data_IF_945297884284
#
_entry.id   IF_945297884284
#
_cell.length_a   1.000
_cell.length_b   1.000
_cell.length_c   1.000
_cell.angle_alpha   90.00
_cell.angle_beta   90.00
_cell.angle_gamma   90.00
#
_symmetry.space_group_name_H-M   'P 1'
#
loop_
_entity.id
_entity.type
_entity.pdbx_description
1 polymer ?
#
# COMPACT_ATOMS: atom_id res chain seq x y z
N UNK A 1 -50.74 39.24 -52.24
CA UNK A 1 -50.23 39.53 -51.40
C UNK A 1 -50.29 38.60 -49.80
N UNK A 2 -49.18 37.34 -50.15
CA UNK A 2 -48.65 36.30 -49.38
C UNK A 2 -47.47 35.74 -49.69
N UNK A 3 -46.25 35.85 -49.27
CA UNK A 3 -45.34 35.20 -49.41
C UNK A 3 -45.54 34.17 -48.47
N UNK A 4 -45.12 32.69 -49.77
CA UNK A 4 -45.24 31.45 -48.48
C UNK A 4 -44.01 31.18 -49.29
N UNK A 5 -42.68 30.69 -48.23
CA UNK A 5 -41.52 29.40 -48.58
C UNK A 5 -40.44 30.33 -49.27
N UNK A 6 -39.53 29.78 -48.54
CA UNK A 6 -38.79 28.51 -48.38
C UNK A 6 -37.68 28.76 -46.96
N UNK A 7 -37.21 28.20 -46.12
CA UNK A 7 -36.30 28.42 -45.34
C UNK A 7 -35.41 27.87 -46.32
N UNK A 8 -34.15 28.08 -46.23
CA UNK A 8 -32.86 27.66 -47.03
C UNK A 8 -32.55 26.85 -46.07
N UNK A 9 -32.56 25.63 -46.23
CA UNK A 9 -31.92 24.38 -46.12
C UNK A 9 -29.87 24.75 -45.88
N UNK A 10 -30.22 24.82 -44.58
CA UNK A 10 -29.06 24.75 -44.17
C UNK A 10 -28.49 23.27 -44.25
N UNK A 11 -27.60 23.06 -44.86
CA UNK A 11 -26.48 22.10 -45.40
C UNK A 11 -25.74 21.63 -43.97
N UNK A 12 -26.64 20.43 -43.22
CA UNK A 12 -26.12 19.77 -42.40
C UNK A 12 -24.88 18.97 -42.49
N UNK A 13 -23.84 19.85 -43.43
CA UNK A 13 -22.30 18.41 -43.50
C UNK A 13 -22.07 17.36 -42.81
N UNK A 14 -22.90 16.41 -42.33
CA UNK A 14 -22.92 15.05 -42.23
C UNK A 14 -21.18 14.48 -42.73
N UNK A 15 -20.36 14.89 -41.98
CA UNK A 15 -19.11 13.99 -41.50
C UNK A 15 -18.97 12.49 -41.29
N UNK A 16 -19.58 11.84 -42.52
CA UNK A 16 -19.50 10.26 -42.21
C UNK A 16 -18.53 10.13 -41.61
N UNK A 17 -18.57 9.14 -40.84
CA UNK A 17 -17.46 8.32 -40.28
C UNK A 17 -16.80 7.21 -41.18
N UNK A 18 -15.75 7.17 -41.48
CA UNK A 18 -15.01 5.62 -42.04
C UNK A 18 -14.65 5.00 -40.99
N UNK A 19 -15.28 3.87 -40.98
CA UNK A 19 -15.18 2.81 -39.89
C UNK A 19 -14.06 2.16 -40.27
N UNK A 20 -13.39 2.16 -41.35
CA UNK A 20 -12.77 1.09 -41.93
C UNK A 20 -11.02 1.74 -41.02
N UNK A 21 -11.13 2.95 -40.86
CA UNK A 21 -10.28 3.83 -39.96
C UNK A 21 -10.80 3.90 -38.42
N UNK A 22 -9.56 4.35 -37.98
CA UNK A 22 -9.48 4.80 -36.36
C UNK A 22 -10.83 5.52 -36.36
N UNK A 23 -11.31 4.98 -35.52
CA UNK A 23 -13.21 5.99 -35.16
C UNK A 23 -13.00 7.17 -34.19
N UNK A 24 -11.68 7.38 -33.98
CA UNK A 24 -11.30 8.18 -32.77
C UNK A 24 -10.75 9.60 -33.35
N UNK A 25 -9.80 9.55 -34.21
CA UNK A 25 -9.10 10.14 -35.23
C UNK A 25 -9.35 10.13 -36.84
N UNK A 26 -9.81 9.32 -37.12
CA UNK A 26 -9.68 9.14 -38.38
C UNK A 26 -8.55 8.80 -39.59
N UNK A 27 -7.12 8.72 -38.83
CA UNK A 27 -6.55 8.79 -39.66
C UNK A 27 -6.38 7.10 -39.81
N UNK A 28 -5.55 6.92 -40.95
CA UNK A 28 -5.21 5.51 -41.26
C UNK A 28 -3.87 5.75 -41.11
N UNK A 29 -3.26 4.62 -39.82
CA UNK A 29 -1.99 4.41 -39.56
C UNK A 29 -1.86 2.91 -40.02
N UNK A 30 -0.24 3.14 -39.69
CA UNK A 30 0.53 1.31 -40.15
C UNK A 30 0.30 0.66 -38.58
N UNK A 31 -0.57 1.16 -37.64
CA UNK A 31 -0.74 0.57 -36.34
C UNK A 31 -1.99 0.09 -36.34
N UNK A 32 -1.64 -1.39 -35.68
CA UNK A 32 -2.77 -2.25 -35.66
C UNK A 32 -3.85 -1.97 -34.79
N UNK A 33 -5.20 -1.62 -35.66
CA UNK A 33 -6.24 -1.30 -34.40
C UNK A 33 -6.88 -2.42 -34.12
N UNK A 34 -7.54 -2.38 -32.97
CA UNK A 34 -8.20 -2.99 -31.64
C UNK A 34 -9.62 -2.85 -32.36
N UNK A 35 -10.53 -3.63 -31.92
CA UNK A 35 -11.50 -3.42 -31.46
C UNK A 35 -11.96 -4.75 -30.13
N UNK A 36 -12.82 -3.48 -28.86
CA UNK A 36 -12.58 -5.04 -27.99
C UNK A 36 -14.26 -3.92 -27.44
N UNK A 37 -15.03 -4.96 -26.66
CA UNK A 37 -16.20 -4.68 -26.48
C UNK A 37 -16.05 -3.74 -24.71
N UNK A 38 -14.95 -4.20 -24.34
CA UNK A 38 -14.84 -3.36 -23.18
C UNK A 38 -14.57 -1.71 -23.58
N UNK A 39 -13.87 -1.74 -24.25
CA UNK A 39 -12.98 -0.78 -24.69
C UNK A 39 -14.40 0.45 -25.50
N UNK A 40 -15.32 -0.30 -26.22
CA UNK A 40 -16.46 0.55 -26.00
C UNK A 40 -17.37 0.71 -25.19
N UNK A 41 -17.63 0.11 -24.41
CA UNK A 41 -18.20 1.13 -23.06
C UNK A 41 -17.02 2.15 -22.44
N UNK A 42 -16.60 1.80 -22.25
CA UNK A 42 -14.88 2.95 -21.66
C UNK A 42 -15.54 3.96 -22.54
N UNK A 43 -15.52 3.87 -24.32
CA UNK A 43 -15.66 5.06 -24.90
C UNK A 43 -16.73 6.02 -24.26
N UNK A 44 -18.51 5.09 -24.54
CA UNK A 44 -19.81 5.55 -24.59
C UNK A 44 -19.33 6.12 -23.35
N UNK A 45 -18.92 6.11 -22.17
CA UNK A 45 -18.85 6.32 -20.87
C UNK A 45 -17.92 7.77 -20.76
N UNK A 46 -16.73 7.96 -21.49
CA UNK A 46 -15.85 8.75 -21.37
C UNK A 46 -16.06 9.82 -21.99
N UNK A 47 -16.29 10.01 -23.64
CA UNK A 47 -16.29 10.92 -24.77
C UNK A 47 -17.60 11.89 -24.56
N UNK A 48 -18.89 11.50 -24.01
CA UNK A 48 -19.66 12.14 -23.18
C UNK A 48 -19.30 13.36 -22.58
N UNK A 49 -18.34 13.13 -21.10
CA UNK A 49 -18.08 13.77 -19.90
C UNK A 49 -16.96 14.61 -20.96
N UNK A 50 -15.80 14.35 -21.40
CA UNK A 50 -15.15 15.40 -21.64
C UNK A 50 -15.64 15.62 -23.00
N UNK A 51 -16.70 16.03 -23.83
CA UNK A 51 -17.35 16.89 -24.55
C UNK A 51 -17.99 17.97 -23.36
N UNK A 52 -18.96 17.06 -22.59
CA UNK A 52 -19.99 18.41 -21.61
C UNK A 52 -18.51 19.13 -21.07
N UNK A 53 -17.44 18.63 -20.40
CA UNK A 53 -15.99 19.27 -20.06
C UNK A 53 -15.12 19.84 -21.08
N UNK A 54 -15.54 20.25 -22.25
CA UNK A 54 -14.84 20.87 -23.21
C UNK A 54 -13.65 20.96 -23.79
N UNK A 55 -13.37 19.69 -22.96
CA UNK A 55 -11.69 18.63 -22.97
C UNK A 55 -11.31 17.35 -23.34
N UNK A 56 -12.13 17.30 -24.80
CA UNK A 56 -11.46 16.39 -25.99
C UNK A 56 -10.58 16.16 -26.47
N UNK A 57 -9.64 14.98 -25.55
CA UNK A 57 -8.21 14.73 -25.67
C UNK A 57 -7.77 14.63 -27.67
N UNK A 58 -8.95 14.50 -27.92
CA UNK A 58 -9.04 14.24 -30.05
C UNK A 58 -9.71 15.19 -30.27
N UNK A 59 -9.93 15.70 -31.11
CA UNK A 59 -10.99 17.02 -31.81
C UNK A 59 -11.69 15.70 -32.46
N UNK A 60 -12.66 15.73 -31.81
CA UNK A 60 -13.76 14.86 -32.00
C UNK A 60 -14.93 15.33 -32.27
N UNK A 61 -15.86 14.99 -33.51
CA UNK A 61 -17.36 15.36 -32.79
C UNK A 61 -18.24 14.27 -32.38
N UNK A 62 -18.66 14.35 -31.42
CA UNK A 62 -19.21 13.49 -30.54
C UNK A 62 -20.60 13.19 -31.46
N UNK A 63 -21.62 13.94 -32.57
CA UNK A 63 -22.78 13.48 -32.96
C UNK A 63 -21.94 12.46 -33.81
N UNK A 64 -20.99 12.42 -34.31
CA UNK A 64 -20.49 10.96 -35.29
C UNK A 64 -20.56 9.80 -34.72
N UNK A 65 -21.17 9.89 -33.48
CA UNK A 65 -20.51 8.61 -32.47
C UNK A 65 -21.83 8.30 -32.13
N UNK A 66 -22.86 9.59 -31.84
CA UNK A 66 -23.81 9.37 -31.28
C UNK A 66 -25.29 9.65 -32.20
N UNK A 67 -26.24 9.69 -32.85
CA UNK A 67 -27.29 9.32 -33.80
C UNK A 67 -28.62 9.42 -32.21
N UNK A 68 -28.22 9.49 -31.75
CA UNK A 68 -29.35 9.59 -30.08
C UNK A 68 -29.16 8.20 -29.75
N UNK A 69 -29.24 6.87 -30.10
CA UNK A 69 -29.59 5.38 -29.57
C UNK A 69 -28.26 5.16 -28.52
N UNK A 70 -27.23 6.11 -28.17
CA UNK A 70 -26.02 6.23 -27.53
C UNK A 70 -24.76 5.66 -28.52
N UNK A 71 -23.59 6.06 -27.97
CA UNK A 71 -22.01 5.74 -28.36
C UNK A 71 -22.12 4.18 -28.51
N UNK A 72 -22.07 3.57 -27.17
CA UNK A 72 -22.37 2.34 -27.16
C UNK A 72 -22.98 1.53 -28.17
N UNK A 73 -24.08 1.78 -28.25
CA UNK A 73 -24.79 0.92 -29.30
C UNK A 73 -24.38 1.03 -30.98
N UNK A 74 -23.65 2.28 -31.02
CA UNK A 74 -23.41 2.72 -32.28
C UNK A 74 -22.03 1.81 -32.71
N UNK A 75 -20.92 1.89 -31.73
CA UNK A 75 -19.83 1.13 -31.69
C UNK A 75 -20.12 -0.43 -31.77
N UNK A 76 -21.23 -1.03 -30.93
CA UNK A 76 -21.63 -2.22 -30.80
C UNK A 76 -21.77 -2.81 -32.66
N UNK A 77 -22.67 -2.38 -33.17
CA UNK A 77 -23.01 -2.05 -34.43
C UNK A 77 -22.40 -2.11 -35.47
N UNK A 78 -21.23 -1.10 -35.46
CA UNK A 78 -20.18 -0.94 -36.64
C UNK A 78 -18.93 -1.68 -35.77
N UNK A 79 -18.77 -2.28 -35.20
CA UNK A 79 -18.04 -3.07 -34.61
C UNK A 79 -16.29 -2.18 -35.33
N UNK A 80 -15.97 -0.79 -34.89
CA UNK A 80 -15.12 0.00 -35.99
C UNK A 80 -13.93 -0.39 -34.93
N UNK A 81 -12.73 0.10 -35.55
CA UNK A 81 -11.38 -0.22 -34.87
C UNK A 81 -10.98 1.14 -34.33
N UNK A 82 -10.07 0.63 -33.28
CA UNK A 82 -9.30 1.91 -32.98
C UNK A 82 -7.92 1.74 -32.76
N UNK A 83 -7.01 3.18 -32.19
CA UNK A 83 -5.14 3.02 -31.91
C UNK A 83 -5.34 2.61 -30.57
N UNK A 84 -4.91 1.72 -29.79
CA UNK A 84 -4.73 1.62 -28.22
C UNK A 84 -3.86 2.92 -27.73
N UNK A 85 -3.84 3.61 -28.58
CA UNK A 85 -2.96 5.04 -27.92
C UNK A 85 -4.17 6.20 -27.99
N UNK A 86 -4.75 6.15 -29.10
CA UNK A 86 -6.13 6.83 -28.84
C UNK A 86 -7.65 6.23 -27.79
N UNK A 87 -7.42 5.24 -27.78
CA UNK A 87 -8.29 4.97 -26.69
C UNK A 87 -7.92 5.22 -25.10
N UNK A 88 -6.47 5.27 -24.64
CA UNK A 88 -5.48 5.46 -23.72
C UNK A 88 -6.17 7.06 -23.58
N UNK A 89 -6.13 7.49 -23.88
CA UNK A 89 -6.43 9.33 -23.96
C UNK A 89 -7.82 9.71 -23.49
N UNK A 90 -8.76 8.48 -23.42
CA UNK A 90 -10.07 8.94 -22.54
C UNK A 90 -10.11 8.10 -21.50
N UNK A 91 -9.12 7.36 -21.21
CA UNK A 91 -9.14 6.51 -19.78
C UNK A 91 -9.48 7.40 -18.09
N UNK A 92 -10.37 7.25 -17.40
CA UNK A 92 -10.85 7.63 -16.58
C UNK A 92 -9.71 7.87 -15.00
N UNK A 93 -9.25 7.67 -15.50
CA UNK A 93 -7.57 8.62 -14.38
C UNK A 93 -7.15 10.24 -15.71
N UNK A 94 -7.46 9.93 -16.97
CA UNK A 94 -7.56 11.50 -17.34
C UNK A 94 -8.57 12.10 -17.40
N UNK A 95 -10.15 11.27 -17.25
CA UNK A 95 -10.93 12.12 -16.85
C UNK A 95 -10.81 12.54 -15.20
N UNK A 96 -10.78 12.14 -13.97
CA UNK A 96 -10.66 12.41 -13.32
C UNK A 96 -9.46 14.02 -13.02
N UNK A 97 -8.71 14.10 -13.74
CA UNK A 97 -7.62 15.17 -14.01
C UNK A 97 -8.37 16.38 -14.56
N UNK A 98 -8.86 15.88 -15.98
CA UNK A 98 -9.82 17.22 -15.93
C UNK A 98 -10.89 17.54 -15.33
N UNK A 99 -11.41 16.99 -14.47
CA UNK A 99 -12.66 17.18 -13.80
C UNK A 99 -12.17 18.18 -12.58
N UNK A 100 -11.25 17.93 -12.01
CA UNK A 100 -10.21 18.34 -10.89
C UNK A 100 -9.63 19.93 -11.53
N UNK A 101 -9.71 20.53 -13.15
CA UNK A 101 -8.94 21.34 -12.98
C UNK A 101 -10.47 22.14 -13.57
N UNK A 102 -11.52 21.73 -14.08
CA UNK A 102 -12.76 22.62 -14.48
C UNK A 102 -13.29 23.03 -12.56
N UNK A 103 -12.97 22.54 -11.66
CA UNK A 103 -13.44 23.38 -10.18
C UNK A 103 -12.39 23.93 -9.65
N UNK A 104 -11.39 24.60 -10.48
CA UNK A 104 -10.45 25.82 -9.89
C UNK A 104 -10.77 27.27 -10.66
N UNK A 105 -11.74 27.42 -11.57
CA UNK A 105 -12.16 28.79 -11.82
C UNK A 105 -13.01 29.36 -11.34
N UNK A 106 -13.05 29.66 -10.33
CA UNK A 106 -14.11 31.02 -10.12
C UNK A 106 -12.68 31.94 -8.87
N UNK A 107 -12.25 32.38 -8.92
CA UNK A 107 -11.68 33.80 -8.52
C UNK A 107 -10.35 34.70 -9.23
N UNK A 108 -10.73 35.66 -9.58
CA UNK A 108 -9.72 36.36 -10.94
C UNK A 108 -9.02 37.83 -10.03
N UNK A 109 -7.39 37.66 -10.43
CA UNK A 109 -7.03 38.84 -10.67
C UNK A 109 -5.42 38.61 -11.41
N UNK A 110 -5.24 39.45 -12.38
CA UNK A 110 -4.14 38.53 -13.82
C UNK A 110 -2.89 39.50 -13.52
N UNK A 111 -1.42 39.16 -13.65
CA UNK A 111 -1.84 39.14 -15.62
C UNK A 111 -0.85 37.97 -16.15
N UNK A 112 -1.68 37.42 -16.64
CA UNK A 112 -1.07 36.68 -18.11
C UNK A 112 -0.15 37.44 -19.12
N UNK A 113 1.18 36.71 -19.12
CA UNK A 113 1.57 37.23 -20.24
C UNK A 113 2.30 35.80 -20.93
N UNK A 114 2.03 35.60 -22.14
CA UNK A 114 2.20 34.93 -23.29
C UNK A 114 3.50 33.90 -23.61
N UNK A 115 2.59 33.02 -24.38
CA UNK A 115 3.63 31.77 -24.55
C UNK A 115 4.28 32.44 -25.94
N UNK A 116 5.48 32.34 -25.98
CA UNK A 116 6.37 32.15 -26.93
C UNK A 116 6.24 31.14 -27.66
N UNK A 117 5.64 30.59 -28.74
CA UNK A 117 5.98 29.22 -29.75
C UNK A 117 7.13 29.54 -30.32
N UNK A 118 8.55 28.88 -30.35
CA UNK A 118 9.44 29.47 -31.09
C UNK A 118 8.89 27.85 -32.13
N UNK A 119 9.51 28.26 -33.64
CA UNK A 119 9.54 27.46 -34.51
C UNK A 119 9.80 26.33 -34.68
N UNK A 120 9.42 25.17 -35.41
CA UNK A 120 9.99 24.08 -35.92
C UNK A 120 11.34 24.73 -36.62
N UNK A 121 12.44 24.15 -36.11
CA UNK A 121 13.18 23.53 -37.03
C UNK A 121 14.31 23.22 -35.86
N UNK A 122 14.57 21.99 -36.69
CA UNK A 122 15.99 20.76 -36.36
C UNK A 122 17.02 21.15 -35.18
N UNK A 123 16.83 20.60 -33.87
CA UNK A 123 18.50 19.90 -33.55
C UNK A 123 18.14 18.91 -32.18
N UNK A 124 18.11 17.79 -32.19
CA UNK A 124 18.33 17.19 -30.77
C UNK A 124 17.89 17.13 -29.58
N UNK A 125 17.09 15.89 -29.41
CA UNK A 125 16.62 15.58 -28.17
C UNK A 125 17.78 15.69 -26.71
N UNK A 126 17.41 17.13 -25.99
CA UNK A 126 18.15 17.54 -24.86
C UNK A 126 17.09 16.48 -24.07
N UNK A 127 17.17 15.44 -23.74
CA UNK A 127 16.84 14.28 -22.59
C UNK A 127 16.98 15.35 -21.16
N UNK A 128 16.51 15.88 -20.63
CA UNK A 128 15.87 16.54 -19.60
C UNK A 128 16.60 15.44 -18.59
N UNK A 129 17.69 15.85 -17.86
CA UNK A 129 18.29 14.94 -16.53
C UNK A 129 18.25 15.40 -15.51
N UNK A 130 17.23 14.73 -14.75
CA UNK A 130 16.71 14.99 -13.61
C UNK A 130 16.93 13.67 -12.31
N UNK A 131 17.40 14.44 -11.30
CA UNK A 131 17.94 13.67 -10.03
C UNK A 131 16.60 13.05 -9.21
N UNK A 132 17.02 12.02 -8.80
CA UNK A 132 16.41 10.46 -8.51
C UNK A 132 15.91 10.92 -6.73
N UNK A 133 15.15 11.24 -6.26
CA UNK A 133 14.66 11.46 -4.73
C UNK A 133 15.57 10.78 -4.01
N UNK A 134 15.09 9.37 -4.55
CA UNK A 134 15.48 8.10 -3.16
C UNK A 134 16.80 7.67 -3.75
N UNK A 135 17.68 7.90 -4.28
CA UNK A 135 19.07 7.49 -4.84
C UNK A 135 20.05 8.39 -5.07
N UNK A 136 19.56 9.71 -5.38
CA UNK A 136 20.41 11.22 -5.62
C UNK A 136 21.08 10.94 -7.10
N UNK A 137 20.80 9.80 -8.24
CA UNK A 137 21.22 9.48 -9.42
C UNK A 137 20.26 10.56 -10.02
N UNK A 138 21.27 10.97 -11.08
CA UNK A 138 20.49 11.62 -12.34
C UNK A 138 20.40 10.72 -13.03
N UNK A 139 19.19 11.37 -13.81
CA UNK A 139 18.55 9.89 -14.47
C UNK A 139 17.83 10.85 -15.80
N UNK A 140 17.51 10.31 -16.97
CA UNK A 140 16.35 10.92 -18.09
C UNK A 140 15.14 11.38 -17.65
N UNK A 141 14.47 12.11 -17.64
CA UNK A 141 12.81 12.39 -17.37
C UNK A 141 11.82 10.98 -17.90
N UNK A 142 12.52 10.33 -18.73
CA UNK A 142 11.78 9.43 -19.15
C UNK A 142 11.68 8.17 -18.08
N UNK A 143 12.66 7.78 -16.98
CA UNK A 143 13.31 7.15 -16.78
C UNK A 143 12.35 6.86 -15.14
N UNK A 144 12.41 8.28 -14.93
CA UNK A 144 11.44 8.92 -13.56
C UNK A 144 10.01 8.86 -13.48
N UNK A 145 9.46 8.60 -12.14
CA UNK A 145 8.07 8.76 -12.34
C UNK A 145 8.10 10.42 -11.41
N UNK A 146 6.99 10.73 -11.62
CA UNK A 146 6.49 12.00 -11.20
C UNK A 146 5.17 11.95 -10.26
N UNK A 147 5.43 12.75 -9.61
CA UNK A 147 4.26 12.96 -8.83
C UNK A 147 4.61 11.76 -7.12
N UNK A 148 5.20 12.58 -6.36
CA UNK A 148 5.14 12.31 -5.27
C UNK A 148 3.93 12.73 -4.57
N UNK A 149 3.19 12.14 -4.15
CA UNK A 149 1.55 12.67 -3.24
C UNK A 149 1.60 12.76 -1.62
N UNK A 150 0.86 12.92 -1.04
CA UNK A 150 0.79 12.90 0.24
C UNK A 150 0.95 11.47 0.38
N UNK A 151 0.20 10.69 0.16
CA UNK A 151 -0.04 9.39 0.47
C UNK A 151 1.53 8.73 0.16
N UNK A 152 2.26 9.05 -0.78
CA UNK A 152 3.65 8.38 -0.96
C UNK A 152 4.67 8.88 0.46
N UNK A 153 3.85 10.36 0.46
CA UNK A 153 5.28 11.23 1.30
C UNK A 153 5.35 10.07 2.57
N UNK A 154 3.85 10.02 3.48
CA UNK A 154 3.32 9.44 4.27
C UNK A 154 4.43 8.14 4.58
N UNK A 155 4.21 7.01 3.58
CA UNK A 155 4.45 5.75 3.04
C UNK A 155 5.78 5.81 3.30
N UNK A 156 6.58 6.79 2.63
CA UNK A 156 8.45 7.25 2.48
C UNK A 156 8.58 7.47 4.10
N UNK A 157 8.17 8.20 4.47
CA UNK A 157 8.17 8.38 5.81
C UNK A 157 7.80 7.42 7.02
N UNK A 158 7.08 6.77 7.03
CA UNK A 158 6.88 5.56 7.84
C UNK A 158 7.54 4.08 7.07
N UNK A 159 8.27 4.32 6.03
CA UNK A 159 9.16 2.84 5.80
C UNK A 159 10.85 3.42 6.23
N UNK A 160 11.17 4.78 6.42
CA UNK A 160 12.48 5.05 6.40
C UNK A 160 12.48 5.05 8.11
N UNK A 161 11.35 5.14 8.88
CA UNK A 161 11.10 5.24 9.92
C UNK A 161 11.96 3.40 10.49
N UNK A 162 10.96 2.96 9.47
CA UNK A 162 11.06 1.05 10.09
C UNK A 162 12.27 0.83 9.84
N UNK A 163 12.81 1.24 8.69
CA UNK A 163 14.58 1.31 8.67
C UNK A 163 15.42 1.65 9.01
N UNK A 164 15.26 2.69 9.49
CA UNK A 164 16.16 3.20 10.37
C UNK A 164 16.99 4.49 9.48
N UNK A 165 16.58 4.13 8.36
CA UNK A 165 17.55 5.25 6.97
C UNK A 165 17.30 6.77 7.35
N UNK A 166 18.32 7.21 8.26
CA UNK A 166 18.36 8.21 8.63
C UNK A 166 18.91 9.56 7.52
N UNK A 167 19.30 9.24 6.38
CA UNK A 167 19.48 9.67 5.24
C UNK A 167 18.20 9.92 4.48
N UNK A 168 17.14 9.08 4.72
CA UNK A 168 15.84 9.47 4.00
C UNK A 168 15.01 10.47 4.64
N UNK A 169 15.48 10.16 6.03
CA UNK A 169 14.01 10.79 7.17
C UNK A 169 14.56 12.11 6.93
N UNK A 170 16.01 12.47 7.19
CA UNK A 170 16.58 14.56 7.15
C UNK A 170 15.76 14.90 5.60
N UNK A 171 15.78 13.84 4.62
CA UNK A 171 15.45 14.48 3.10
C UNK A 171 14.15 14.81 3.25
N UNK A 172 13.48 13.78 3.67
CA UNK A 172 11.41 13.80 4.31
C UNK A 172 11.04 15.01 4.82
N UNK A 173 12.02 15.47 5.97
CA UNK A 173 11.64 16.84 6.73
C UNK A 173 12.17 17.94 6.61
N UNK A 174 13.06 18.19 5.55
CA UNK A 174 13.53 19.55 4.74
C UNK A 174 12.23 19.59 3.62
N UNK A 175 12.04 18.55 2.93
CA UNK A 175 11.41 19.20 1.95
C UNK A 175 9.91 19.62 2.08
N UNK A 176 8.93 20.03 1.98
CA UNK A 176 7.68 20.67 1.58
C UNK A 176 7.26 19.61 0.56
N UNK A 177 7.22 18.08 0.65
CA UNK A 177 7.13 17.44 -0.58
C UNK A 177 5.85 17.40 -1.40
N UNK A 178 4.95 18.11 -1.36
CA UNK A 178 3.81 18.33 -1.89
C UNK A 178 3.99 19.52 -2.83
N UNK A 179 5.12 20.42 -2.52
CA UNK A 179 5.27 21.86 -3.76
C UNK A 179 6.54 21.64 -4.99
N UNK A 180 7.17 20.76 -4.55
CA UNK A 180 7.98 20.46 -5.49
C UNK A 180 8.34 19.48 -6.42
N UNK A 181 7.22 18.62 -7.31
CA UNK A 181 7.30 18.04 -8.38
C UNK A 181 8.15 16.34 -8.13
N UNK A 182 8.48 16.04 -6.87
CA UNK A 182 9.76 14.85 -6.63
C UNK A 182 9.75 13.78 -7.61
N UNK A 183 10.89 13.76 -8.23
CA UNK A 183 10.85 12.52 -8.90
C UNK A 183 11.64 11.56 -8.65
N UNK A 184 11.54 10.03 -8.99
CA UNK A 184 12.07 9.08 -8.27
C UNK A 184 12.12 7.89 -9.50
N UNK A 185 13.10 6.90 -9.28
CA UNK A 185 12.93 6.03 -10.16
C UNK A 185 12.31 4.63 -9.20
N UNK A 186 10.99 4.07 -10.43
CA UNK A 186 10.28 2.84 -9.41
C UNK A 186 10.97 1.96 -8.93
N UNK A 187 12.22 1.18 -9.52
CA UNK A 187 13.21 -0.04 -8.86
C UNK A 187 13.43 0.73 -7.66
N UNK A 188 13.94 1.78 -7.00
CA UNK A 188 15.06 2.61 -5.74
C UNK A 188 13.20 2.25 -5.26
N UNK A 189 12.16 2.65 -5.65
CA UNK A 189 10.89 2.92 -4.40
C UNK A 189 10.61 1.28 -3.98
N UNK A 190 10.73 0.29 -4.94
CA UNK A 190 10.71 -1.33 -4.70
C UNK A 190 11.57 -1.48 -4.05
N UNK A 191 12.88 -1.37 -3.73
CA UNK A 191 13.88 -1.52 -3.15
C UNK A 191 14.02 -1.05 -2.40
N UNK A 192 13.43 0.20 -1.72
CA UNK A 192 12.91 0.23 -0.41
C UNK A 192 11.90 -0.49 0.08
N UNK A 193 10.96 -0.83 -0.15
CA UNK A 193 10.03 -1.63 -0.23
C UNK A 193 10.42 -2.90 0.59
N UNK A 194 11.72 -3.58 -0.10
CA UNK A 194 12.27 -4.89 -0.21
C UNK A 194 12.99 -4.80 1.30
N UNK A 195 13.32 -3.22 1.29
CA UNK A 195 14.46 -3.37 2.94
C UNK A 195 13.07 -3.28 3.73
N UNK A 196 12.04 -2.79 3.76
CA UNK A 196 10.69 -2.74 4.49
C UNK A 196 10.58 -3.71 5.29
N UNK A 197 10.56 -4.67 4.05
CA UNK A 197 9.64 -6.27 4.46
C UNK A 197 11.32 -7.60 5.01
N UNK A 198 12.41 -6.70 4.82
CA UNK A 198 13.34 -8.06 5.35
C UNK A 198 13.58 -7.52 7.26
N UNK A 199 13.52 -5.92 7.30
CA UNK A 199 13.68 -5.18 8.22
C UNK A 199 12.75 -5.87 9.01
N UNK A 200 11.13 -5.79 8.92
CA UNK A 200 10.00 -6.15 9.51
C UNK A 200 9.89 -8.16 9.93
N UNK A 201 10.14 -9.04 8.95
CA UNK A 201 10.82 -10.22 9.25
C UNK A 201 11.55 -10.17 10.22
N UNK A 202 12.72 -9.85 10.14
CA UNK A 202 14.21 -10.17 10.86
C UNK A 202 13.08 -9.77 12.25
N UNK A 203 12.65 -8.66 12.49
CA UNK A 203 12.06 -8.02 13.71
C UNK A 203 10.89 -9.22 14.38
N UNK A 204 9.98 -9.98 13.21
CA UNK A 204 9.07 -10.91 14.23
C UNK A 204 9.87 -12.36 14.12
N UNK A 205 10.84 -12.60 13.71
CA UNK A 205 11.69 -13.62 13.94
C UNK A 205 12.56 -13.70 14.84
N UNK A 206 13.17 -11.99 15.90
CA UNK A 206 13.84 -11.89 16.55
C UNK A 206 12.53 -11.88 17.91
N UNK A 207 11.52 -11.49 17.62
CA UNK A 207 10.61 -11.50 18.60
C UNK A 207 9.86 -12.92 19.03
N UNK A 208 9.99 -13.94 18.23
CA UNK A 208 9.80 -14.95 18.05
C UNK A 208 11.09 -16.13 19.06
N UNK A 209 11.99 -15.48 18.61
CA UNK A 209 12.93 -16.26 19.31
C UNK A 209 13.39 -15.84 20.61
N UNK A 210 13.45 -14.56 21.11
CA UNK A 210 13.07 -14.17 22.56
C UNK A 210 11.61 -14.89 22.94
N UNK A 211 10.91 -14.97 22.50
CA UNK A 211 9.63 -15.57 23.63
C UNK A 211 9.84 -17.13 23.34
N UNK A 212 10.43 -18.16 22.31
CA UNK A 212 10.83 -18.98 22.84
C UNK A 212 12.54 -19.63 23.54
N UNK A 213 13.06 -18.01 23.96
CA UNK A 213 14.15 -18.68 24.68
C UNK A 213 13.84 -18.26 26.15
N UNK A 214 13.00 -17.07 26.09
CA UNK A 214 11.74 -16.97 27.66
C UNK A 214 11.31 -18.48 28.03
N UNK A 215 10.42 -18.98 27.47
CA UNK A 215 9.84 -20.28 27.25
C UNK A 215 10.54 -21.01 27.60
N UNK A 216 12.15 -21.38 26.91
CA UNK A 216 13.25 -23.06 27.23
C UNK A 216 13.39 -22.59 29.09
N UNK A 217 13.98 -21.15 29.32
CA UNK A 217 14.41 -20.72 30.48
C UNK A 217 13.56 -20.83 31.56
N UNK A 218 11.76 -20.91 31.32
CA UNK A 218 10.78 -21.51 31.93
C UNK A 218 10.77 -22.84 32.11
N UNK A 219 11.22 -23.47 31.32
CA UNK A 219 10.87 -24.83 31.32
C UNK A 219 12.19 -25.38 32.30
N UNK A 220 13.64 -25.28 32.22
CA UNK A 220 14.63 -25.23 33.07
C UNK A 220 14.33 -24.35 34.38
N UNK A 221 14.20 -23.51 34.51
CA UNK A 221 13.83 -23.39 36.00
C UNK A 221 12.63 -24.20 36.40
N UNK A 222 11.70 -24.60 36.23
CA UNK A 222 10.37 -25.69 36.91
C UNK A 222 11.64 -26.70 36.58
N UNK A 223 11.72 -27.49 36.14
CA UNK A 223 12.57 -29.01 35.82
C UNK A 223 13.48 -28.76 37.37
N UNK A 224 14.01 -27.24 37.62
CA UNK A 224 14.92 -27.07 38.60
C UNK A 224 14.23 -27.44 40.27
N UNK A 225 12.94 -26.87 39.91
CA UNK A 225 11.77 -27.01 40.76
C UNK A 225 11.89 -28.17 41.47
N UNK A 226 10.95 -28.60 40.88
CA UNK A 226 10.87 -30.30 40.72
C UNK A 226 11.84 -30.86 41.22
N UNK A 227 13.18 -30.84 40.72
CA UNK A 227 14.19 -32.03 41.16
C UNK A 227 14.87 -31.23 43.03
N UNK A 228 14.90 -29.80 43.46
CA UNK A 228 14.81 -29.37 44.90
C UNK A 228 13.78 -30.08 45.27
N UNK A 229 12.50 -30.01 44.87
CA UNK A 229 11.20 -30.80 45.90
C UNK A 229 11.91 -32.73 46.17
N UNK A 230 11.91 -33.12 44.89
CA UNK A 230 12.50 -34.47 45.04
C UNK A 230 13.89 -34.59 45.98
N UNK A 231 14.85 -33.94 45.66
CA UNK A 231 16.20 -33.93 46.72
C UNK A 231 15.84 -33.66 48.23
N UNK A 232 15.00 -32.59 48.72
CA UNK A 232 15.13 -32.19 49.65
C UNK A 232 13.65 -33.68 50.62
N UNK A 233 12.78 -33.96 49.90
CA UNK A 233 12.51 -35.43 50.18
C UNK A 233 13.05 -36.17 50.89
N UNK A 234 14.17 -36.79 49.23
CA UNK A 234 14.52 -38.05 50.14
C UNK A 234 15.98 -37.91 51.35
N UNK A 235 16.30 -36.81 51.46
CA UNK A 235 17.14 -36.54 52.67
C UNK A 235 16.18 -35.78 54.16
N UNK A 236 15.01 -35.93 54.23
CA UNK A 236 14.52 -35.46 55.21
C UNK A 236 13.54 -36.80 55.90
N UNK A 237 13.58 -37.18 57.03
CA UNK A 237 12.69 -38.68 57.43
C UNK A 237 11.17 -38.38 57.89
N UNK A 238 10.50 -37.44 57.37
CA UNK A 238 9.03 -36.83 57.10
C UNK A 238 8.61 -36.26 56.03
N UNK A 239 7.44 -36.09 56.43
CA UNK A 239 6.73 -35.26 54.49
C UNK A 239 6.80 -33.51 54.93
N UNK A 240 7.92 -33.00 54.23
CA UNK A 240 8.52 -31.80 53.67
C UNK A 240 7.36 -31.06 52.97
N UNK A 241 6.77 -30.35 53.95
CA UNK A 241 5.89 -29.39 53.42
C UNK A 241 6.57 -27.24 52.81
N UNK A 242 6.49 -27.86 51.49
CA UNK A 242 7.10 -26.42 50.81
C UNK A 242 5.58 -25.09 50.85
N UNK A 243 6.43 -24.10 51.38
CA UNK A 243 5.26 -22.83 51.01
C UNK A 243 5.15 -22.25 49.16
N UNK A 244 4.06 -22.17 48.74
CA UNK A 244 4.07 -22.00 47.17
C UNK A 244 4.63 -20.74 47.18
N UNK A 245 4.82 -19.81 47.67
CA UNK A 245 5.15 -18.53 47.55
C UNK A 245 6.76 -18.56 47.44
N UNK A 246 7.63 -19.24 48.10
CA UNK A 246 8.96 -19.93 48.04
C UNK A 246 9.52 -20.01 47.17
N UNK A 247 8.79 -21.43 46.68
CA UNK A 247 8.68 -22.13 45.41
C UNK A 247 8.77 -20.76 43.97
N UNK A 248 7.81 -20.23 43.90
CA UNK A 248 7.50 -18.73 43.13
C UNK A 248 8.55 -17.82 43.21
N UNK A 249 9.48 -17.94 44.00
CA UNK A 249 10.43 -16.82 44.24
C UNK A 249 11.64 -17.46 43.99
N UNK A 250 11.82 -19.01 43.80
CA UNK A 250 12.54 -19.42 43.36
C UNK A 250 12.33 -20.03 41.82
N UNK A 251 12.11 -20.26 41.62
CA UNK A 251 11.11 -20.21 40.17
C UNK A 251 11.61 -18.88 39.44
N UNK A 252 10.93 -17.36 39.54
CA UNK A 252 11.34 -15.96 38.97
C UNK A 252 12.95 -15.58 39.26
N UNK A 253 13.83 -15.76 39.92
CA UNK A 253 15.20 -16.01 40.64
C UNK A 253 15.57 -16.77 39.71
N UNK A 254 15.19 -18.21 39.15
CA UNK A 254 15.94 -18.73 38.58
C UNK A 254 15.66 -18.88 36.89
N UNK A 255 14.24 -18.32 36.40
CA UNK A 255 14.44 -17.78 34.93
C UNK A 255 15.17 -16.19 35.00
N UNK A 256 15.28 -15.28 35.61
CA UNK A 256 15.73 -14.21 35.56
C UNK A 256 17.49 -14.21 35.41
N UNK A 257 17.69 -15.92 35.87
CA UNK A 257 19.21 -16.30 36.12
C UNK A 257 19.41 -16.75 34.40
N UNK A 258 18.30 -17.37 33.94
CA UNK A 258 18.55 -18.05 32.23
C UNK A 258 17.88 -16.83 31.52
N UNK A 259 17.51 -16.22 31.31
CA UNK A 259 16.80 -15.07 30.49
C UNK A 259 16.94 -13.70 30.71
N UNK A 260 17.30 -12.83 30.42
CA UNK A 260 17.40 -11.11 30.60
C UNK A 260 15.87 -10.68 30.89
N UNK A 261 14.78 -11.42 30.89
CA UNK A 261 13.26 -11.21 30.48
C UNK A 261 12.88 -11.50 32.31
N UNK A 262 11.69 -10.38 32.96
CA UNK A 262 11.22 -10.69 33.71
C UNK A 262 9.97 -11.40 33.71
N UNK A 263 10.27 -12.85 33.61
CA UNK A 263 8.77 -13.88 33.29
C UNK A 263 8.24 -13.73 34.74
N UNK A 264 7.12 -12.74 34.59
CA UNK A 264 6.33 -13.06 36.33
C UNK A 264 5.49 -14.44 35.85
N UNK A 265 5.56 -15.51 36.14
CA UNK A 265 4.54 -16.61 36.53
C UNK A 265 3.22 -16.18 37.67
N UNK A 266 1.92 -16.36 37.31
CA UNK A 266 1.09 -16.45 38.14
C UNK A 266 1.05 -17.69 39.35
N UNK A 267 1.13 -17.24 40.83
CA UNK A 267 1.18 -18.48 41.76
C UNK A 267 0.93 -19.70 41.57
N UNK A 268 -1.02 -19.51 41.27
CA UNK A 268 -1.93 -20.69 40.45
C UNK A 268 -1.45 -21.37 39.37
N UNK A 269 -0.59 -20.78 38.61
CA UNK A 269 -0.32 -21.69 37.44
C UNK A 269 0.89 -22.03 37.45
N UNK A 270 1.63 -21.67 38.53
CA UNK A 270 2.99 -22.49 39.29
C UNK A 270 2.42 -23.87 39.86
N UNK A 271 1.29 -23.48 40.28
CA UNK A 271 1.13 -24.67 41.42
C UNK A 271 0.34 -25.67 40.71
N UNK A 272 -0.48 -25.25 39.61
CA UNK A 272 -0.94 -26.52 38.11
C UNK A 272 -0.19 -27.17 37.81
N UNK A 273 1.60 -26.29 37.17
CA UNK A 273 2.15 -27.31 36.87
C UNK A 273 2.92 -27.95 37.63
N UNK A 274 3.27 -27.89 38.48
CA UNK A 274 3.50 -28.39 39.81
C UNK A 274 3.17 -29.39 40.03
N UNK A 275 1.77 -29.76 40.39
CA UNK A 275 0.72 -30.78 40.48
C UNK A 275 0.46 -31.76 39.42
N UNK A 276 0.90 -30.94 37.85
CA UNK A 276 0.84 -31.72 36.78
C UNK A 276 2.02 -32.88 36.60
N UNK A 277 3.33 -32.19 36.93
CA UNK A 277 4.72 -33.11 37.04
C UNK A 277 4.91 -33.98 38.11
N UNK A 278 4.51 -33.39 39.08
CA UNK A 278 4.90 -34.51 40.07
C UNK A 278 3.12 -35.28 40.72
N UNK A 279 2.74 -36.25 40.83
CA UNK A 279 1.69 -36.98 40.60
C UNK A 279 1.51 -37.37 41.86
N UNK A 280 2.21 -37.14 42.82
CA UNK A 280 2.00 -37.64 44.69
C UNK A 280 2.16 -36.28 45.02
N UNK A 281 2.08 -35.18 44.64
CA UNK A 281 2.26 -33.95 45.32
C UNK A 281 0.78 -33.19 45.31
N UNK A 282 0.06 -33.10 46.67
CA UNK A 282 -0.69 -32.28 46.87
C UNK A 282 -0.69 -30.89 47.48
N UNK A 283 -1.62 -29.90 46.68
CA UNK A 283 -1.68 -28.53 47.12
C UNK A 283 -2.64 -28.36 48.37
N UNK A 284 -2.74 -27.66 49.52
CA UNK A 284 -3.34 -27.34 50.59
C UNK A 284 -3.01 -26.11 51.36
N UNK A 285 -4.38 -25.70 51.89
CA UNK A 285 -4.26 -23.99 52.65
C UNK A 285 -4.34 -24.60 54.18
N UNK A 286 -3.37 -23.26 54.38
CA UNK A 286 -2.96 -23.02 56.01
C UNK A 286 -2.81 -22.11 56.17
N UNK A 287 -4.25 -21.36 56.72
CA UNK A 287 -4.62 -20.13 57.01
C UNK A 287 -4.52 -19.10 55.64
N UNK A 288 -3.93 -18.02 55.35
CA UNK A 288 -3.36 -17.09 54.28
C UNK A 288 -2.76 -17.48 53.03
N UNK A 289 -2.08 -19.27 53.52
CA UNK A 289 -0.66 -19.82 53.11
C UNK A 289 -1.23 -20.71 52.46
N UNK A 290 -0.86 -20.68 50.86
CA UNK A 290 -1.12 -22.15 50.38
C UNK A 290 0.37 -22.97 50.55
N UNK A 291 0.18 -24.34 50.88
CA UNK A 291 1.58 -25.38 51.13
C UNK A 291 1.42 -26.48 49.65
N UNK A 292 2.44 -27.07 49.38
CA UNK A 292 2.71 -28.26 48.71
C UNK A 292 3.48 -29.56 49.14
N UNK A 293 2.82 -30.51 49.42
CA UNK A 293 3.18 -31.50 50.18
C UNK A 293 3.25 -32.59 49.33
N UNK A 294 4.24 -33.90 49.55
CA UNK A 294 3.34 -35.58 48.77
C UNK A 294 2.34 -35.76 49.53
N UNK A 295 1.60 -36.59 48.72
CA UNK A 295 0.54 -37.17 49.93
C UNK A 295 0.97 -38.31 50.34
N UNK A 296 1.26 -38.61 51.42
CA UNK A 296 1.27 -39.57 52.40
C UNK A 296 0.50 -40.97 52.19
N UNK A 297 0.86 -41.33 51.32
CA UNK A 297 0.21 -42.55 51.26
C UNK A 297 0.19 -43.44 52.48
N UNK A 298 -1.08 -43.25 53.64
CA UNK A 298 -1.32 -44.63 54.38
C UNK A 298 -1.51 -45.68 53.95
#
# INVERSE_FOLDING_TARGET
>A
MAKRNRLSSVSTDSWETDWQKCCLCQEDTVVTLKSTIDGYKMLATNIPKFHEMNSLPIPLDVRRLNNGSGIESILTVNEPKYHPSCRIKFNNTKQRNESTKSTKTETGCSPKFFRRSVDHSDTKSKQDIVKCFLCDKEAPLSSLREGMTIKLNDRLKRCAETVQDKELLAKLSTWDVIAQDLKYHPACLVALDNKERAVKKKTEEQAQNDIDAENKAGDVALAKLVNYIFETQRNSDGANAFRLADLANMYERRVQQLSEGTIHIHRTRLKEMLLAKISDLQAYTKGRKVLVQHSISM
#
